data_IF_264296955646
#
_entry.id   IF_264296955646
#
_cell.length_a   1.000
_cell.length_b   1.000
_cell.length_c   1.000
_cell.angle_alpha   90.00
_cell.angle_beta   90.00
_cell.angle_gamma   90.00
#
_symmetry.space_group_name_H-M   'P 1'
#
loop_
_entity.id
_entity.type
_entity.pdbx_description
1 polymer ?
#
# COMPACT_ATOMS: atom_id res chain seq x y z
N UNK A 1 14.78 -15.03 13.89
CA UNK A 1 13.31 -14.18 13.69
C UNK A 1 13.21 -13.44 14.24
N UNK A 2 13.52 -12.07 14.08
CA UNK A 2 13.20 -10.44 14.71
C UNK A 2 11.99 -9.99 14.15
N UNK A 3 10.68 -10.91 14.92
CA UNK A 3 9.31 -10.19 14.74
C UNK A 3 8.42 -9.29 15.77
N UNK A 4 9.46 -9.55 17.17
CA UNK A 4 8.67 -9.54 18.21
C UNK A 4 9.52 -8.25 19.55
N UNK A 5 10.05 -7.46 18.55
CA UNK A 5 11.07 -6.13 19.22
C UNK A 5 10.66 -5.05 19.55
N UNK A 6 9.28 -4.53 18.21
CA UNK A 6 8.82 -3.85 18.97
C UNK A 6 7.50 -3.18 19.84
N UNK A 7 7.16 -2.93 20.93
CA UNK A 7 6.55 -2.91 21.93
C UNK A 7 5.00 -1.97 21.78
N UNK A 8 5.16 -2.52 20.39
CA UNK A 8 3.58 -1.43 19.38
C UNK A 8 2.52 -2.44 19.02
N UNK A 9 1.93 -3.02 20.33
CA UNK A 9 0.95 -3.91 20.55
C UNK A 9 -0.27 -3.06 20.21
N UNK A 10 -0.17 -1.81 20.45
CA UNK A 10 -1.17 -0.41 20.70
C UNK A 10 -0.98 -0.23 19.06
N UNK A 11 0.05 -0.05 18.01
CA UNK A 11 -0.62 0.15 16.50
C UNK A 11 -1.17 -1.21 16.08
N UNK A 12 -0.89 -2.29 16.78
CA UNK A 12 -1.45 -3.64 15.64
C UNK A 12 -2.94 -3.87 16.15
N UNK A 13 -3.62 -2.74 17.77
CA UNK A 13 -4.73 -2.73 18.02
C UNK A 13 -5.16 -1.58 17.31
N UNK A 14 -4.52 -0.75 16.70
CA UNK A 14 -5.23 0.85 16.58
C UNK A 14 -6.38 0.00 15.08
N UNK A 15 -7.76 0.24 15.65
CA UNK A 15 -8.43 0.08 14.29
C UNK A 15 -8.91 1.17 13.30
N UNK A 16 -7.32 2.09 13.36
CA UNK A 16 -7.64 3.43 12.44
C UNK A 16 -6.10 3.06 11.41
N UNK A 17 -5.89 1.89 11.72
CA UNK A 17 -4.08 1.32 11.31
C UNK A 17 -4.46 -0.09 10.13
N UNK A 18 -5.58 -0.14 9.85
CA UNK A 18 -6.41 -1.17 9.07
C UNK A 18 -6.75 -0.75 7.68
N UNK A 19 -5.87 -0.45 6.57
CA UNK A 19 -6.55 -0.51 5.21
C UNK A 19 -7.35 -1.90 4.44
N UNK A 20 -8.76 -1.34 3.83
CA UNK A 20 -9.45 -2.24 3.75
C UNK A 20 -8.92 -2.38 1.68
N UNK A 21 -7.88 -3.32 1.46
CA UNK A 21 -7.46 -3.63 0.37
C UNK A 21 -7.54 -4.98 -0.27
N UNK A 22 -7.90 -4.82 -2.34
CA UNK A 22 -8.31 -5.96 -2.60
C UNK A 22 -6.80 -7.28 -2.29
N UNK A 23 -6.99 -8.32 -2.87
CA UNK A 23 -5.45 -9.15 -2.45
C UNK A 23 -4.44 -8.43 -3.55
N UNK A 24 -5.00 -7.90 -4.35
CA UNK A 24 -3.68 -7.74 -5.54
C UNK A 24 -3.07 -6.09 -4.69
N UNK A 25 -4.28 -5.58 -4.43
CA UNK A 25 -3.28 -4.34 -3.72
C UNK A 25 -2.76 -4.06 -2.58
N UNK A 26 -3.29 -5.20 -2.11
CA UNK A 26 -2.38 -5.88 -0.34
C UNK A 26 -1.15 -5.93 -0.48
N UNK A 27 -0.93 -7.10 -1.78
CA UNK A 27 0.67 -7.82 -2.32
C UNK A 27 1.64 -6.36 -2.56
N UNK A 28 0.81 -5.69 -3.72
CA UNK A 28 1.80 -4.18 -3.93
C UNK A 28 2.59 -3.32 -3.11
N UNK A 29 1.29 -3.50 -1.82
CA UNK A 29 1.84 -2.09 -0.98
C UNK A 29 2.39 -2.81 0.60
N UNK A 30 2.57 -4.17 0.46
CA UNK A 30 3.45 -5.19 1.03
C UNK A 30 4.85 -5.20 0.24
N UNK A 31 4.89 -5.37 -0.57
CA UNK A 31 5.96 -5.04 -1.57
C UNK A 31 6.61 -4.03 -2.18
N UNK A 32 5.75 -2.86 -1.64
CA UNK A 32 6.38 -0.96 -1.58
C UNK A 32 5.94 -0.61 -2.92
N UNK A 33 5.10 -1.69 -4.04
CA UNK A 33 4.58 -1.09 -5.05
C UNK A 33 3.91 0.23 -5.54
N UNK A 34 3.21 0.18 -4.02
CA UNK A 34 2.07 1.36 -3.99
C UNK A 34 2.41 2.02 -2.50
N UNK A 35 2.15 3.13 -2.11
CA UNK A 35 1.61 3.74 -0.67
C UNK A 35 0.54 4.84 -1.33
N UNK A 36 0.13 5.07 0.01
CA UNK A 36 -0.90 6.38 0.38
C UNK A 36 -0.17 7.33 1.06
N UNK A 37 -0.60 8.54 0.73
CA UNK A 37 0.14 9.96 1.39
C UNK A 37 -1.39 9.76 2.04
N UNK A 38 -0.83 11.08 3.28
CA UNK A 38 -1.95 11.06 4.36
C UNK A 38 -3.30 11.48 4.41
N UNK A 39 -3.24 12.00 2.81
CA UNK A 39 -4.78 12.63 2.19
C UNK A 39 -5.44 11.30 1.38
N UNK A 40 -5.14 10.34 1.86
CA UNK A 40 -5.54 9.26 1.36
C UNK A 40 -5.60 9.02 -0.30
N UNK A 41 -4.86 9.66 -1.05
CA UNK A 41 -3.94 9.64 -2.22
C UNK A 41 -3.06 8.55 -2.52
N UNK A 42 -3.45 7.58 -3.36
CA UNK A 42 -2.46 6.39 -4.33
C UNK A 42 -1.42 7.07 -4.39
N UNK A 43 -0.18 6.68 -4.36
CA UNK A 43 1.06 6.74 -4.64
C UNK A 43 1.83 5.45 -5.34
N UNK A 44 1.95 5.38 -6.78
CA UNK A 44 2.35 4.29 -7.33
C UNK A 44 3.92 4.67 -7.66
N UNK A 45 4.92 3.73 -7.14
CA UNK A 45 6.40 3.36 -7.35
C UNK A 45 6.61 3.35 -8.44
N UNK A 46 7.98 3.97 -9.14
CA UNK A 46 8.34 3.78 -10.30
C UNK A 46 9.15 2.43 -10.72
N UNK A 47 8.83 1.29 -9.54
CA UNK A 47 9.39 -0.37 -10.02
C UNK A 47 8.72 -0.52 -11.58
N UNK A 48 7.17 -0.17 -11.21
CA UNK A 48 6.48 -0.99 -11.89
C UNK A 48 6.36 -0.03 -13.37
N UNK A 49 6.38 -0.32 -14.84
CA UNK A 49 6.12 0.16 -15.82
C UNK A 49 4.75 0.82 -16.20
N UNK A 50 4.20 1.71 -16.69
CA UNK A 50 2.87 1.99 -17.11
C UNK A 50 1.96 0.79 -17.84
N UNK A 51 2.35 -0.18 -18.86
CA UNK A 51 1.81 -1.48 -19.08
C UNK A 51 1.50 -2.25 -17.36
N UNK A 52 2.13 -2.11 -16.68
CA UNK A 52 2.20 -3.23 -15.46
C UNK A 52 1.06 -3.17 -14.87
N UNK A 53 0.93 -1.41 -14.44
CA UNK A 53 -0.16 -0.59 -13.79
C UNK A 53 -1.88 -0.59 -14.98
N UNK A 54 -1.53 -0.28 -15.98
CA UNK A 54 -2.83 -0.44 -17.26
C UNK A 54 -3.34 -2.39 -16.50
N UNK A 55 -2.43 -3.41 -16.93
CA UNK A 55 -2.90 -4.64 -16.61
C UNK A 55 -3.62 -4.67 -15.10
N UNK A 56 -2.58 -4.03 -14.09
CA UNK A 56 -3.56 -3.99 -13.14
C UNK A 56 -4.94 -3.27 -12.75
N UNK A 57 -5.15 -2.41 -14.29
CA UNK A 57 -5.97 -1.65 -13.69
C UNK A 57 -6.06 -0.31 -12.89
N UNK A 58 -4.95 -0.40 -12.28
CA UNK A 58 -4.16 1.06 -11.66
C UNK A 58 -3.95 2.16 -12.45
N UNK A 59 -4.71 3.65 -12.46
CA UNK A 59 -3.74 4.37 -12.94
C UNK A 59 -3.02 5.33 -12.04
N UNK A 60 -1.72 5.10 -12.02
CA UNK A 60 -0.93 5.88 -11.39
C UNK A 60 -0.96 7.61 -11.58
N UNK A 61 -1.61 8.09 -12.61
CA UNK A 61 -1.84 9.39 -13.10
C UNK A 61 -3.24 9.20 -12.68
N UNK A 62 -4.07 8.84 -12.00
CA UNK A 62 -5.46 9.58 -11.61
C UNK A 62 -5.15 10.16 -10.74
N UNK A 63 -4.70 11.60 -10.81
CA UNK A 63 -5.24 12.59 -10.74
C UNK A 63 -6.27 12.97 -10.53
N UNK A 64 -7.16 12.94 -9.20
CA UNK A 64 -8.30 13.71 -8.90
C UNK A 64 -8.37 14.90 -9.00
#
# INVERSE_FOLDING_TARGET
MVCITEKNEKEALDYLNGLALTPTYDWLFDQGYITFLDDGRLICGTRLSRYTWEKLNINPNAKN
#
